data_IF_918961075134
#
_entry.id   IF_918961075134
#
_cell.length_a   1.000
_cell.length_b   1.000
_cell.length_c   1.000
_cell.angle_alpha   90.00
_cell.angle_beta   90.00
_cell.angle_gamma   90.00
#
_symmetry.space_group_name_H-M   'P 1'
#
loop_
_entity.id
_entity.type
_entity.pdbx_description
1 polymer ?
#
# COMPACT_ATOMS: atom_id res chain seq x y z
N UNK A 1 9.20 20.28 74.62
CA UNK A 1 8.26 20.57 73.54
C UNK A 1 8.84 20.48 72.15
N UNK A 2 9.77 21.94 71.95
CA UNK A 2 9.80 21.85 70.44
C UNK A 2 10.70 21.10 70.12
N UNK A 3 11.96 20.29 71.34
CA UNK A 3 12.72 19.20 70.76
C UNK A 3 12.13 18.08 70.26
N UNK A 4 11.27 17.62 70.91
CA UNK A 4 10.17 16.63 71.01
C UNK A 4 9.55 16.30 69.26
N UNK A 5 8.39 17.67 69.09
CA UNK A 5 8.40 17.76 67.68
C UNK A 5 9.40 17.74 67.04
N UNK A 6 10.63 18.42 66.88
CA UNK A 6 11.72 18.49 66.10
C UNK A 6 12.36 16.71 65.58
N UNK A 7 12.31 16.62 66.67
CA UNK A 7 12.81 14.90 66.78
C UNK A 7 11.82 14.34 65.80
N UNK A 8 10.84 13.97 66.47
CA UNK A 8 9.16 13.70 65.51
C UNK A 8 9.03 14.23 63.70
N UNK A 9 9.28 14.93 63.82
CA UNK A 9 9.54 15.64 62.27
C UNK A 9 10.84 14.97 61.15
N UNK A 10 11.99 14.96 62.21
CA UNK A 10 13.33 14.29 61.80
C UNK A 10 13.39 12.73 61.60
N UNK A 11 12.34 12.15 62.00
CA UNK A 11 12.29 10.72 61.77
C UNK A 11 11.22 10.51 60.67
N UNK A 12 10.31 11.04 60.53
CA UNK A 12 9.10 11.32 59.91
C UNK A 12 10.13 11.50 58.07
N UNK A 13 10.99 12.13 58.24
CA UNK A 13 11.57 12.62 57.03
C UNK A 13 12.64 11.68 56.59
N UNK A 14 13.22 11.00 57.50
CA UNK A 14 14.37 9.82 57.97
C UNK A 14 13.11 8.46 57.25
N UNK A 15 11.93 8.02 57.03
CA UNK A 15 11.25 7.27 57.00
C UNK A 15 10.98 7.74 55.44
N UNK A 16 10.13 8.78 55.10
CA UNK A 16 10.12 9.64 53.48
C UNK A 16 10.98 9.01 52.65
N UNK A 17 12.49 9.76 53.43
CA UNK A 17 13.62 10.04 52.58
C UNK A 17 14.03 8.53 51.94
N UNK A 18 13.67 7.14 53.13
CA UNK A 18 14.63 6.03 52.40
C UNK A 18 13.32 5.39 51.31
N UNK A 19 11.97 5.47 51.68
CA UNK A 19 11.26 5.14 50.76
C UNK A 19 10.93 5.80 49.30
N UNK A 20 11.71 7.54 49.13
CA UNK A 20 11.95 8.17 48.12
C UNK A 20 12.86 7.09 47.37
N UNK A 21 14.26 7.33 48.15
CA UNK A 21 15.40 6.54 47.78
C UNK A 21 15.07 5.17 47.04
N UNK A 22 14.15 4.26 47.85
CA UNK A 22 13.95 2.78 47.68
C UNK A 22 13.04 3.13 45.88
N UNK A 23 12.43 3.96 45.77
CA UNK A 23 11.74 4.09 44.43
C UNK A 23 12.49 4.51 43.02
N UNK A 24 13.34 5.58 43.84
CA UNK A 24 14.54 6.32 42.81
C UNK A 24 15.21 4.62 42.05
N UNK A 25 15.73 4.20 43.09
CA UNK A 25 16.65 2.96 43.02
C UNK A 25 15.92 2.16 42.07
N UNK A 26 14.53 1.90 42.16
CA UNK A 26 13.90 0.74 41.77
C UNK A 26 13.11 1.68 40.05
N UNK A 27 13.30 2.78 40.19
CA UNK A 27 12.74 3.17 38.46
C UNK A 27 14.37 3.50 37.58
N UNK A 28 15.80 3.59 38.73
CA UNK A 28 16.48 3.16 37.97
C UNK A 28 17.26 1.84 37.54
N UNK A 29 16.57 1.19 38.29
CA UNK A 29 16.80 -0.44 38.01
C UNK A 29 15.97 -0.52 36.66
N UNK A 30 14.59 0.16 36.69
CA UNK A 30 13.66 -0.31 35.64
C UNK A 30 14.03 0.14 34.38
N UNK A 31 14.91 1.64 34.51
CA UNK A 31 15.38 2.49 32.98
C UNK A 31 16.62 1.47 32.44
N UNK A 32 17.28 1.10 33.23
CA UNK A 32 18.28 0.22 32.91
C UNK A 32 17.96 -0.91 32.46
N UNK A 33 16.97 -1.65 32.76
CA UNK A 33 16.30 -3.07 32.38
C UNK A 33 15.97 -2.83 31.13
N UNK A 34 14.60 -1.57 31.12
CA UNK A 34 14.73 -1.09 29.50
C UNK A 34 15.82 -0.42 28.78
N UNK A 35 16.58 0.03 28.96
CA UNK A 35 17.90 0.35 28.36
C UNK A 35 18.66 -0.44 27.55
N UNK A 36 19.03 -1.94 28.43
CA UNK A 36 19.30 -2.98 28.19
C UNK A 36 18.66 -3.67 27.31
N UNK A 37 17.53 -3.71 26.94
CA UNK A 37 16.74 -4.50 26.46
C UNK A 37 16.20 -4.25 25.08
N UNK A 38 15.92 -2.24 25.26
CA UNK A 38 15.97 -2.00 24.25
C UNK A 38 16.69 -2.03 22.71
N UNK A 39 16.01 -2.45 21.31
CA UNK A 39 17.24 -2.61 20.24
C UNK A 39 17.84 -1.30 19.99
N UNK A 40 17.30 -0.46 20.26
CA UNK A 40 17.81 1.39 19.71
C UNK A 40 16.87 2.56 20.15
N UNK A 41 17.21 3.14 20.62
CA UNK A 41 16.73 4.47 20.92
C UNK A 41 16.32 5.44 19.68
N UNK A 42 17.00 5.57 18.42
CA UNK A 42 17.11 5.64 17.16
C UNK A 42 16.56 4.39 15.96
N UNK A 43 16.64 3.35 16.40
CA UNK A 43 15.81 2.69 15.38
C UNK A 43 14.82 1.30 16.33
N UNK A 44 13.89 1.67 15.29
CA UNK A 44 11.91 1.16 15.79
C UNK A 44 12.10 -0.52 14.97
N UNK A 45 12.23 -1.53 15.02
CA UNK A 45 11.27 -2.53 14.75
C UNK A 45 9.55 -2.03 14.47
N UNK A 46 9.70 -2.55 13.64
CA UNK A 46 8.16 -2.70 13.50
C UNK A 46 7.55 -3.77 12.71
N UNK A 47 6.72 -4.57 12.29
CA UNK A 47 6.67 -5.52 11.78
C UNK A 47 5.05 -6.15 11.88
N UNK A 48 4.71 -6.70 10.33
CA UNK A 48 3.14 -7.82 10.52
C UNK A 48 3.68 -9.03 10.23
N UNK A 49 2.91 -10.15 10.27
CA UNK A 49 2.83 -11.21 9.53
C UNK A 49 1.43 -11.60 8.92
N UNK A 50 1.09 -11.94 7.91
CA UNK A 50 -0.08 -12.22 7.28
C UNK A 50 0.06 -13.80 6.81
N UNK A 51 -0.91 -14.52 7.42
CA UNK A 51 -1.12 -15.62 6.81
C UNK A 51 -2.62 -15.72 6.43
N UNK A 52 -2.33 -16.44 5.21
CA UNK A 52 -3.74 -16.45 4.13
C UNK A 52 -3.51 -18.17 4.01
N UNK A 53 -4.81 -18.48 4.52
CA UNK A 53 -5.74 -20.18 4.13
C UNK A 53 -6.85 -19.82 3.15
N UNK A 54 -6.50 -20.00 1.79
CA UNK A 54 -7.73 -19.26 0.77
C UNK A 54 -7.74 -20.83 -0.25
N UNK A 55 -9.06 -20.64 -0.65
CA UNK A 55 -8.89 -21.42 -2.15
C UNK A 55 -10.20 -20.74 -3.07
N UNK A 56 -9.95 -21.30 -4.22
CA UNK A 56 -10.85 -20.28 -5.12
C UNK A 56 -12.05 -21.49 -6.04
N UNK A 57 -12.72 -21.14 -6.44
CA UNK A 57 -13.49 -22.07 -7.09
C UNK A 57 -14.11 -21.07 -8.71
N UNK A 58 -13.56 -21.84 -9.77
CA UNK A 58 -14.18 -21.26 -11.37
C UNK A 58 -15.47 -21.81 -11.50
N UNK A 59 -15.84 -20.90 -12.83
CA UNK A 59 -17.05 -21.14 -13.38
C UNK A 59 -16.84 -20.42 -14.57
N UNK A 60 -17.72 -21.17 -16.06
CA UNK A 60 -17.72 -20.61 -17.37
C UNK A 60 -16.88 -21.02 -18.28
N UNK A 61 -16.80 -20.65 -19.19
CA UNK A 61 -15.64 -21.71 -20.20
C UNK A 61 -13.77 -21.33 -19.27
N UNK A 62 -13.39 -22.60 -19.50
CA UNK A 62 -12.01 -22.87 -19.07
C UNK A 62 -11.78 -22.80 -17.66
N UNK A 63 -13.14 -22.93 -16.78
CA UNK A 63 -12.59 -23.34 -15.82
C UNK A 63 -11.98 -24.34 -14.95
N UNK A 64 -11.99 -25.46 -15.56
CA UNK A 64 -11.94 -26.97 -15.53
C UNK A 64 -10.33 -26.73 -15.86
N UNK A 65 -9.40 -25.84 -16.48
CA UNK A 65 -7.83 -25.59 -16.83
C UNK A 65 -7.38 -25.01 -15.69
N UNK A 66 -8.46 -23.90 -15.09
CA UNK A 66 -8.06 -22.94 -14.04
C UNK A 66 -8.44 -23.78 -12.22
N UNK A 67 -9.54 -24.10 -12.65
CA UNK A 67 -9.36 -25.63 -11.38
C UNK A 67 -8.54 -26.45 -11.03
N UNK A 68 -7.48 -26.81 -12.47
CA UNK A 68 -6.89 -27.93 -12.63
C UNK A 68 -5.42 -27.04 -11.80
N UNK A 69 -5.52 -26.16 -12.24
CA UNK A 69 -4.35 -25.14 -11.61
C UNK A 69 -4.12 -24.30 -10.31
N UNK A 70 -5.20 -23.73 -10.34
CA UNK A 70 -5.24 -22.62 -8.91
C UNK A 70 -6.71 -23.26 -7.91
N UNK A 71 -6.96 -24.30 -7.74
CA UNK A 71 -8.28 -25.28 -7.26
C UNK A 71 -8.20 -25.56 -5.79
N UNK A 72 -6.45 -25.50 -5.59
CA UNK A 72 -5.93 -26.28 -4.23
C UNK A 72 -6.71 -25.09 -3.29
N UNK A 73 -6.68 -25.94 -1.76
CA UNK A 73 -6.82 -24.70 -0.62
C UNK A 73 -5.30 -24.92 -0.24
N UNK A 74 -4.53 -23.22 -0.21
CA UNK A 74 -3.39 -23.18 0.17
C UNK A 74 -3.38 -22.46 1.62
N UNK A 75 -2.03 -22.45 2.13
CA UNK A 75 -1.84 -21.88 3.38
C UNK A 75 -0.24 -21.27 3.10
N UNK A 76 -0.41 -19.83 3.14
CA UNK A 76 0.57 -18.86 2.84
C UNK A 76 0.61 -17.69 3.68
N UNK A 77 1.97 -17.16 4.00
CA UNK A 77 2.39 -16.34 4.34
C UNK A 77 3.17 -15.34 3.84
N UNK A 78 3.00 -13.88 4.43
CA UNK A 78 3.62 -12.25 3.81
C UNK A 78 4.29 -12.19 5.31
N UNK A 79 5.35 -12.20 5.55
CA UNK A 79 5.94 -11.45 6.37
C UNK A 79 6.68 -10.20 6.22
N UNK A 80 6.55 -9.02 6.65
CA UNK A 80 6.92 -7.76 6.15
C UNK A 80 7.60 -7.05 8.16
N UNK A 81 8.77 -6.83 7.85
CA UNK A 81 9.59 -6.32 9.00
C UNK A 81 10.18 -5.31 7.99
N UNK A 82 10.11 -3.67 9.47
CA UNK A 82 10.54 -2.85 9.08
C UNK A 82 11.31 -1.84 9.72
N UNK A 83 12.59 -1.55 9.94
CA UNK A 83 13.93 -1.54 10.27
C UNK A 83 13.14 0.58 10.29
N UNK A 84 12.73 1.43 11.27
CA UNK A 84 12.61 2.93 11.05
C UNK A 84 13.64 3.95 11.96
N UNK A 85 14.23 4.20 11.76
CA UNK A 85 15.43 4.45 11.89
C UNK A 85 15.30 6.26 11.88
N UNK A 86 15.63 7.12 12.76
CA UNK A 86 15.26 8.57 12.76
C UNK A 86 16.46 9.06 13.41
N UNK A 87 17.34 10.03 13.15
CA UNK A 87 18.26 10.65 13.12
C UNK A 87 18.59 12.03 13.59
N UNK A 88 17.57 12.29 13.49
CA UNK A 88 16.86 14.14 13.82
C UNK A 88 15.61 14.62 14.91
N UNK A 89 15.54 13.56 15.26
CA UNK A 89 13.78 13.04 15.76
C UNK A 89 12.32 13.15 14.67
N UNK A 90 12.84 14.07 13.52
CA UNK A 90 11.75 14.61 12.32
C UNK A 90 11.69 13.80 11.13
N UNK A 91 12.87 13.17 10.94
CA UNK A 91 13.19 12.41 9.91
C UNK A 91 13.39 10.52 10.17
N UNK A 92 13.12 9.78 8.79
CA UNK A 92 13.28 8.59 8.86
C UNK A 92 13.64 8.02 7.90
N UNK A 93 14.73 7.25 7.72
CA UNK A 93 15.20 6.07 7.16
C UNK A 93 14.76 4.94 7.57
N UNK A 94 14.07 4.12 6.24
CA UNK A 94 12.98 2.92 6.61
C UNK A 94 13.59 1.84 5.78
N UNK A 95 14.18 0.72 6.36
CA UNK A 95 15.03 -0.20 5.71
C UNK A 95 13.58 -1.20 5.87
N UNK A 96 12.56 -2.24 4.96
CA UNK A 96 11.82 -2.94 5.22
C UNK A 96 12.34 -4.07 4.58
N UNK A 97 12.69 -5.35 5.57
CA UNK A 97 12.67 -6.72 4.90
C UNK A 97 11.57 -7.56 4.98
N UNK A 98 11.35 -8.38 3.65
CA UNK A 98 9.94 -8.89 3.38
C UNK A 98 10.24 -10.48 3.02
N UNK A 99 9.88 -11.40 3.41
CA UNK A 99 9.49 -12.92 3.01
C UNK A 99 8.53 -13.89 3.12
N UNK A 100 8.38 -14.42 2.07
CA UNK A 100 7.06 -14.72 1.70
C UNK A 100 7.21 -15.96 1.08
N UNK A 101 5.68 -16.68 0.97
CA UNK A 101 5.44 -18.08 -0.23
C UNK A 101 4.37 -17.68 -0.86
N UNK A 102 3.60 -16.74 -0.75
CA UNK A 102 2.25 -16.31 -1.25
C UNK A 102 2.14 -16.10 -2.55
N UNK A 103 1.96 -17.36 -3.32
CA UNK A 103 1.41 -17.17 -5.11
C UNK A 103 0.22 -16.45 -5.05
N UNK A 104 -0.36 -15.96 -5.96
CA UNK A 104 -1.61 -15.51 -6.35
C UNK A 104 -2.17 -16.76 -6.48
N UNK A 105 -2.89 -17.25 -5.37
CA UNK A 105 -3.92 -18.36 -5.30
C UNK A 105 -4.96 -18.17 -6.11
N UNK A 106 -5.70 -17.26 -6.36
CA UNK A 106 -6.58 -17.57 -7.23
C UNK A 106 -6.55 -17.29 -8.76
N UNK A 107 -4.62 -17.67 -9.00
CA UNK A 107 -4.66 -17.77 -10.83
C UNK A 107 -4.00 -16.25 -11.46
N UNK A 108 -3.87 -15.29 -11.11
CA UNK A 108 -3.37 -14.16 -11.45
C UNK A 108 -3.74 -13.85 -12.45
N UNK A 109 -2.49 -14.16 -13.50
CA UNK A 109 -2.35 -13.66 -15.06
C UNK A 109 -4.00 -14.26 -15.86
N UNK A 110 -4.14 -15.19 -15.35
CA UNK A 110 -5.36 -16.43 -16.25
C UNK A 110 -6.28 -15.68 -16.08
N UNK A 111 -6.73 -15.20 -14.78
CA UNK A 111 -7.96 -14.61 -14.57
C UNK A 111 -8.42 -12.92 -14.41
N UNK A 112 -7.04 -12.31 -14.43
CA UNK A 112 -7.30 -11.14 -14.14
C UNK A 112 -7.68 -10.09 -13.37
N UNK A 113 -9.37 -10.81 -12.84
CA UNK A 113 -9.92 -9.65 -11.76
C UNK A 113 -9.70 -10.09 -10.39
N UNK A 114 -8.87 -11.53 -10.16
CA UNK A 114 -8.75 -11.94 -8.73
C UNK A 114 -7.38 -11.79 -8.09
N UNK A 115 -6.62 -10.07 -8.53
CA UNK A 115 -5.23 -10.30 -7.57
C UNK A 115 -5.70 -10.40 -6.49
N UNK A 116 -4.32 -10.97 -5.45
CA UNK A 116 -5.10 -11.01 -4.10
C UNK A 116 -4.15 -9.52 -3.36
N UNK A 117 -4.15 -8.91 -2.57
CA UNK A 117 -3.60 -8.37 -1.65
C UNK A 117 -1.82 -8.60 -1.43
N UNK A 118 -2.16 -9.71 -0.63
CA UNK A 118 -0.68 -10.50 -0.19
C UNK A 118 -0.59 -11.67 -0.88
N UNK A 119 0.51 -11.28 -2.16
CA UNK A 119 0.38 -12.17 -2.87
C UNK A 119 2.17 -11.83 -3.41
N UNK A 120 2.94 -12.33 -2.25
CA UNK A 120 4.41 -12.25 -2.56
C UNK A 120 5.39 -13.60 -2.32
N UNK A 121 5.82 -13.78 -3.04
CA UNK A 121 6.58 -15.15 -3.25
C UNK A 121 7.97 -14.32 -3.11
N UNK A 122 8.73 -15.02 -2.15
CA UNK A 122 10.99 -14.71 -2.39
C UNK A 122 10.81 -15.93 -2.46
N UNK A 123 10.48 -17.05 -2.53
CA UNK A 123 11.22 -18.62 -2.51
C UNK A 123 11.57 -18.80 -0.74
N UNK A 124 10.68 -18.25 0.53
CA UNK A 124 10.93 -17.95 1.50
C UNK A 124 12.71 -17.17 1.91
N UNK A 125 13.28 -16.41 0.75
CA UNK A 125 14.20 -15.42 0.72
C UNK A 125 13.89 -14.51 2.17
N UNK A 126 14.86 -13.68 2.51
CA UNK A 126 14.45 -12.31 3.09
C UNK A 126 15.07 -11.25 2.00
N UNK A 127 14.90 -10.50 1.74
CA UNK A 127 14.52 -9.65 0.61
C UNK A 127 14.56 -7.99 1.09
N UNK A 128 15.47 -7.27 0.57
CA UNK A 128 15.35 -5.43 1.19
C UNK A 128 13.99 -5.24 0.13
N UNK A 129 13.16 -4.87 0.92
CA UNK A 129 12.01 -4.58 -0.04
C UNK A 129 11.44 -3.19 -0.17
N UNK A 130 11.90 -2.35 0.88
CA UNK A 130 11.78 -1.18 1.06
C UNK A 130 13.24 -0.28 1.17
N UNK A 131 13.96 0.37 0.64
CA UNK A 131 14.94 1.15 1.11
C UNK A 131 15.24 2.60 0.87
N UNK A 132 14.48 3.63 1.88
CA UNK A 132 14.06 5.26 1.41
C UNK A 132 14.36 6.20 2.24
N UNK A 133 14.87 7.09 2.53
CA UNK A 133 14.67 8.32 3.53
C UNK A 133 13.67 9.36 3.46
N UNK A 134 13.13 9.73 4.23
CA UNK A 134 12.33 10.98 4.13
C UNK A 134 12.77 12.03 5.36
N UNK A 135 12.38 12.60 4.91
CA UNK A 135 13.21 14.27 5.43
C UNK A 135 12.27 15.13 5.29
N UNK A 136 11.99 16.47 6.44
CA UNK A 136 11.06 17.14 6.67
C UNK A 136 12.11 18.62 6.14
N UNK A 137 11.43 19.61 4.82
CA UNK A 137 12.17 20.70 4.75
C UNK A 137 11.02 21.91 4.95
N UNK A 138 11.78 22.48 6.21
CA UNK A 138 10.64 23.48 6.83
C UNK A 138 9.36 23.23 7.42
N UNK A 139 8.60 23.34 7.50
CA UNK A 139 7.44 22.92 8.60
C UNK A 139 6.31 21.90 7.41
N UNK A 140 6.06 22.23 6.37
CA UNK A 140 5.25 21.89 5.38
C UNK A 140 5.82 20.83 4.46
N UNK A 141 6.84 20.74 3.71
CA UNK A 141 7.51 20.35 2.46
C UNK A 141 8.19 18.98 3.72
N UNK A 142 7.92 17.91 2.65
CA UNK A 142 8.69 16.52 2.97
C UNK A 142 9.41 16.25 1.65
N UNK A 143 10.85 15.97 1.67
CA UNK A 143 11.20 15.20 0.48
C UNK A 143 11.41 13.48 1.13
N UNK A 144 11.16 12.77 0.14
CA UNK A 144 11.71 11.28 0.21
C UNK A 144 12.44 10.77 -1.15
N UNK A 145 13.48 9.89 -0.53
CA UNK A 145 13.54 8.87 -1.83
C UNK A 145 14.76 8.37 -1.49
N UNK A 146 15.21 6.94 -2.26
CA UNK A 146 15.88 6.52 -1.85
C UNK A 146 16.35 4.76 -3.21
N UNK A 147 16.92 4.37 -3.45
CA UNK A 147 16.99 2.90 -4.16
C UNK A 147 16.00 2.46 -4.46
N UNK A 148 15.29 2.38 -3.50
CA UNK A 148 14.03 1.19 -3.13
C UNK A 148 12.93 2.01 -3.12
N UNK A 149 12.45 2.78 -3.69
CA UNK A 149 11.12 3.78 -2.85
C UNK A 149 9.84 3.12 -3.13
N UNK A 150 8.43 2.78 -3.39
CA UNK A 150 7.24 2.63 -3.87
C UNK A 150 6.23 4.40 -3.95
N UNK A 151 5.73 4.21 -4.84
CA UNK A 151 4.96 5.44 -5.22
C UNK A 151 4.20 6.01 -4.23
N UNK A 152 3.81 5.04 -3.11
CA UNK A 152 2.57 5.19 -2.24
C UNK A 152 3.82 6.04 -1.10
N UNK A 153 4.91 5.93 -0.85
CA UNK A 153 5.61 5.99 -0.17
C UNK A 153 6.39 8.15 -0.10
N UNK A 154 5.65 8.44 -0.91
CA UNK A 154 5.81 9.64 -1.89
C UNK A 154 4.63 10.51 -1.66
N UNK A 155 3.44 9.75 -1.62
CA UNK A 155 2.17 10.61 -1.47
C UNK A 155 1.69 10.87 0.07
N UNK A 156 1.60 12.21 0.55
CA UNK A 156 1.36 12.88 1.99
C UNK A 156 -0.26 12.07 2.36
N UNK A 157 -1.24 11.58 1.40
CA UNK A 157 -2.09 11.41 1.58
C UNK A 157 -2.37 10.01 0.30
N UNK A 158 -3.03 8.86 1.32
CA UNK A 158 -3.79 7.67 0.16
C UNK A 158 -5.04 7.92 0.37
N UNK A 159 -5.72 8.29 -1.22
CA UNK A 159 -6.76 8.43 -1.63
C UNK A 159 -8.50 7.55 -0.92
N UNK A 160 -8.31 6.84 -0.27
CA UNK A 160 -9.16 5.93 0.26
C UNK A 160 -9.49 5.78 1.44
N UNK A 161 -10.59 5.51 2.55
CA UNK A 161 -10.75 4.94 3.52
C UNK A 161 -10.78 3.41 3.83
N UNK A 162 -11.53 3.00 2.56
CA UNK A 162 -11.25 1.48 2.22
C UNK A 162 -10.24 0.52 2.71
N UNK A 163 -10.10 -0.05 3.37
CA UNK A 163 -8.81 -0.79 4.40
C UNK A 163 -8.04 -1.64 3.10
N UNK A 164 -7.10 -1.35 3.01
CA UNK A 164 -5.48 -2.15 1.97
C UNK A 164 -5.11 -2.99 2.52
N UNK A 165 -5.73 -3.95 3.36
CA UNK A 165 -5.83 -4.93 3.99
C UNK A 165 -6.28 -5.88 3.58
N UNK A 166 -7.02 -6.22 2.91
CA UNK A 166 -8.57 -7.08 2.66
C UNK A 166 -8.02 -7.80 1.37
N UNK A 167 -8.91 -8.61 1.06
CA UNK A 167 -8.17 -10.39 0.14
C UNK A 167 -7.93 -9.62 -1.39
N UNK A 168 -8.63 -8.30 -1.63
CA UNK A 168 -8.54 -8.69 -3.79
C UNK A 168 -8.13 -6.94 -3.30
N UNK A 169 -6.24 -6.71 -4.31
CA UNK A 169 -5.41 -6.16 -4.64
C UNK A 169 -6.60 -4.77 -5.11
N UNK A 170 -7.38 -5.11 -6.14
CA UNK A 170 -7.85 -4.39 -6.85
C UNK A 170 -8.82 -3.13 -5.88
N UNK A 171 -9.16 -3.77 -4.69
CA UNK A 171 -10.09 -2.76 -3.99
C UNK A 171 -8.84 -1.67 -3.27
N UNK A 172 -7.70 -1.97 -3.30
CA UNK A 172 -6.85 -1.41 -2.27
C UNK A 172 -6.20 -0.42 -3.08
N UNK A 173 -6.27 0.17 -4.56
CA UNK A 173 -5.84 0.82 -5.66
C UNK A 173 -6.88 2.23 -5.91
N UNK A 174 -7.76 2.71 -4.32
CA UNK A 174 -8.52 3.54 -4.75
C UNK A 174 -9.44 4.20 -5.81
N UNK A 175 -9.50 2.99 -6.79
CA UNK A 175 -10.08 2.89 -8.45
C UNK A 175 -9.47 3.18 -9.15
N UNK A 176 -8.09 3.30 -9.63
CA UNK A 176 -7.39 4.10 -10.16
C UNK A 176 -6.05 3.45 -10.42
N UNK A 177 -6.09 1.86 -10.64
CA UNK A 177 -4.61 1.21 -10.77
C UNK A 177 -3.44 2.20 -11.70
N UNK A 178 -3.86 2.06 -12.80
CA UNK A 178 -3.05 3.30 -13.30
C UNK A 178 -2.55 4.71 -12.66
N UNK A 179 -2.98 4.83 -11.91
CA UNK A 179 -2.80 6.51 -11.55
C UNK A 179 -2.29 6.07 -10.64
N UNK A 180 -2.49 5.33 -9.21
CA UNK A 180 -1.68 4.48 -8.39
C UNK A 180 -1.18 3.41 -8.36
N UNK A 181 -0.77 3.23 -9.24
CA UNK A 181 0.41 1.93 -9.74
C UNK A 181 1.11 0.95 -8.87
N UNK A 182 1.37 2.07 -7.71
CA UNK A 182 2.60 1.41 -6.51
C UNK A 182 3.65 0.74 -7.38
N UNK A 183 4.60 1.99 -8.79
CA UNK A 183 5.59 1.44 -8.78
C UNK A 183 6.99 1.32 -7.93
N UNK A 184 7.98 0.71 -7.81
CA UNK A 184 8.88 0.20 -7.17
C UNK A 184 10.30 0.47 -7.71
N UNK A 185 11.15 1.52 -7.32
CA UNK A 185 12.35 1.40 -7.70
C UNK A 185 13.34 2.62 -6.88
N UNK A 186 14.45 2.80 -7.85
CA UNK A 186 15.01 4.11 -7.47
C UNK A 186 14.47 5.36 -8.03
N UNK A 187 14.18 6.28 -6.63
CA UNK A 187 13.64 7.22 -6.99
C UNK A 187 13.28 8.30 -6.21
N UNK A 188 12.65 9.62 -6.35
CA UNK A 188 12.46 10.61 -4.78
C UNK A 188 11.02 11.56 -5.55
N UNK A 189 10.25 12.11 -4.37
CA UNK A 189 9.61 12.36 -4.47
C UNK A 189 9.64 13.60 -3.93
N UNK A 190 8.76 14.95 -3.86
CA UNK A 190 8.46 15.83 -2.84
C UNK A 190 6.83 16.16 -2.67
N UNK A 191 6.29 16.23 -1.50
CA UNK A 191 4.95 16.80 -0.94
C UNK A 191 4.61 18.08 0.13
N UNK A 192 4.07 18.72 -0.37
CA UNK A 192 3.61 19.99 0.18
C UNK A 192 2.31 19.68 0.59
N UNK A 193 2.07 19.65 2.03
CA UNK A 193 1.00 19.70 3.39
C UNK A 193 0.65 20.93 4.10
N UNK A 194 -0.57 21.45 4.03
CA UNK A 194 -1.02 22.17 5.00
C UNK A 194 -1.43 21.65 6.19
N UNK A 195 -1.55 22.50 7.47
CA UNK A 195 -2.31 21.51 8.42
C UNK A 195 -3.86 22.08 8.47
N UNK A 196 -4.61 22.42 6.95
CA UNK A 196 -5.87 22.55 6.82
C UNK A 196 -6.23 21.02 5.69
N UNK A 197 -5.09 20.83 5.54
CA UNK A 197 -5.77 19.03 4.98
C UNK A 197 -5.56 19.01 3.35
N UNK A 198 -4.96 20.54 3.25
CA UNK A 198 -4.55 20.60 1.22
C UNK A 198 -3.15 20.18 0.80
N UNK A 199 -2.88 19.20 -0.21
CA UNK A 199 -1.88 18.71 -0.50
C UNK A 199 -1.55 18.84 -1.72
N UNK A 200 -0.26 18.81 -1.99
CA UNK A 200 0.20 18.51 -3.09
C UNK A 200 1.29 17.70 -3.25
N UNK A 201 1.67 16.73 -4.20
CA UNK A 201 2.87 15.85 -4.38
C UNK A 201 3.51 15.85 -5.53
N UNK A 202 4.72 15.31 -6.20
CA UNK A 202 5.43 14.97 -7.28
C UNK A 202 6.39 14.05 -6.89
N UNK A 203 6.68 12.95 -7.57
CA UNK A 203 7.17 11.81 -7.39
C UNK A 203 7.84 11.72 -8.79
N UNK A 204 9.19 10.73 -8.66
CA UNK A 204 9.35 10.06 -10.00
C UNK A 204 10.24 8.92 -9.54
N UNK A 205 10.19 7.89 -9.94
CA UNK A 205 10.86 6.35 -9.67
C UNK A 205 11.39 5.63 -11.13
N UNK A 206 12.05 4.90 -10.93
CA UNK A 206 12.56 4.19 -12.10
C UNK A 206 12.73 1.97 -11.50
N UNK A 207 11.84 1.45 -11.86
CA UNK A 207 11.96 0.36 -11.69
C UNK A 207 12.80 -0.64 -11.64
N UNK A 208 13.77 -0.01 -13.20
CA UNK A 208 15.03 -0.56 -13.55
C UNK A 208 16.28 0.42 -13.07
N UNK A 209 16.07 1.07 -11.92
CA UNK A 209 16.82 2.66 -12.35
C UNK A 209 18.36 2.41 -11.55
N UNK A 210 17.94 0.81 -10.78
CA UNK A 210 20.14 0.34 -10.66
C UNK A 210 20.63 -0.18 -11.83
N UNK A 211 20.67 -0.18 -12.99
CA UNK A 211 20.98 -0.66 -14.58
C UNK A 211 21.55 0.92 -15.01
N UNK A 212 22.81 0.85 -15.11
CA UNK A 212 23.61 1.82 -16.00
C UNK A 212 23.70 2.02 -17.48
N UNK A 213 23.25 1.12 -18.26
CA UNK A 213 23.24 0.89 -19.02
C UNK A 213 21.73 1.58 -19.49
N UNK A 214 21.71 2.92 -20.58
CA UNK A 214 20.78 3.49 -20.55
C UNK A 214 19.80 3.42 -21.89
N UNK A 215 19.82 2.16 -22.66
CA UNK A 215 19.08 1.59 -23.61
C UNK A 215 18.11 0.53 -22.56
N UNK A 216 18.41 -0.26 -21.34
CA UNK A 216 17.90 -1.16 -20.53
C UNK A 216 17.42 -0.46 -19.32
N UNK A 217 17.82 1.00 -18.91
CA UNK A 217 17.25 1.13 -17.49
C UNK A 217 17.71 2.02 -17.02
N UNK A 218 18.01 2.40 -15.63
CA UNK A 218 18.93 3.86 -15.15
C UNK A 218 17.54 4.76 -15.14
N UNK A 219 17.82 6.09 -14.69
CA UNK A 219 17.08 7.21 -14.09
C UNK A 219 17.37 7.96 -15.49
N UNK A 220 15.73 8.94 -16.08
CA UNK A 220 15.66 9.83 -16.65
C UNK A 220 16.45 9.08 -18.19
N UNK A 221 16.52 7.86 -18.54
CA UNK A 221 16.87 7.52 -19.74
C UNK A 221 16.26 6.67 -20.57
N UNK A 222 16.24 6.70 -21.85
CA UNK A 222 15.66 5.63 -22.41
C UNK A 222 15.04 4.26 -22.52
N UNK A 223 15.54 3.66 -21.62
CA UNK A 223 15.28 2.79 -21.32
C UNK A 223 15.14 2.60 -19.81
N UNK A 224 14.52 3.23 -19.21
CA UNK A 224 14.20 3.36 -17.57
C UNK A 224 12.54 3.08 -17.92
N UNK A 225 12.21 2.29 -16.87
CA UNK A 225 10.85 1.69 -16.76
C UNK A 225 10.32 2.73 -15.75
N UNK A 226 9.94 3.61 -16.09
CA UNK A 226 9.83 4.77 -15.03
C UNK A 226 8.21 4.79 -14.47
N UNK A 227 8.05 5.74 -13.57
CA UNK A 227 6.87 5.87 -13.19
C UNK A 227 6.69 7.54 -12.47
N UNK A 228 6.22 8.37 -12.88
CA UNK A 228 6.22 9.68 -12.42
C UNK A 228 4.64 10.36 -12.27
N UNK A 229 4.29 10.21 -10.74
CA UNK A 229 3.20 10.65 -10.27
C UNK A 229 3.13 12.19 -9.79
N UNK A 230 1.82 12.72 -10.23
CA UNK A 230 1.75 14.30 -9.30
C UNK A 230 -0.05 13.87 -8.58
N UNK A 231 0.11 14.07 -7.40
CA UNK A 231 -1.34 14.10 -6.58
C UNK A 231 -1.77 15.52 -6.12
N UNK A 232 -2.89 15.89 -6.19
CA UNK A 232 -3.61 16.96 -5.45
C UNK A 232 -4.65 16.53 -4.86
N UNK A 233 -4.08 16.55 -3.29
CA UNK A 233 -5.23 16.30 -2.28
C UNK A 233 -5.66 17.11 -1.68
N UNK A 234 -7.63 17.03 -0.91
CA UNK A 234 -8.15 18.09 -0.07
C UNK A 234 -8.72 17.15 1.57
N UNK A 235 -7.84 16.37 2.28
CA UNK A 235 -8.37 15.55 3.33
C UNK A 235 -8.34 16.44 4.61
N UNK A 236 -9.59 17.19 4.90
CA UNK A 236 -9.53 17.36 6.21
C UNK A 236 -10.14 15.74 6.96
N UNK A 237 -10.17 16.17 8.44
CA UNK A 237 -10.46 15.16 9.61
C UNK A 237 -11.31 14.15 8.63
N UNK A 238 -12.52 14.07 8.73
CA UNK A 238 -13.51 13.08 8.07
C UNK A 238 -13.48 12.57 6.54
N UNK A 239 -12.71 13.59 6.35
CA UNK A 239 -13.22 13.23 4.61
C UNK A 239 -12.09 13.49 3.41
N UNK A 240 -12.25 13.32 2.55
CA UNK A 240 -11.30 13.75 1.41
C UNK A 240 -11.50 13.56 -0.18
N UNK A 241 -10.83 14.10 -0.92
CA UNK A 241 -11.22 13.98 -2.46
C UNK A 241 -9.50 14.28 -3.14
N UNK A 242 -9.47 13.28 -4.27
CA UNK A 242 -7.79 13.33 -4.58
C UNK A 242 -7.92 13.62 -6.26
N UNK A 243 -6.88 14.13 -6.90
CA UNK A 243 -6.68 14.07 -8.19
C UNK A 243 -5.58 13.62 -8.58
N UNK A 244 -5.11 12.22 -9.15
CA UNK A 244 -3.92 11.79 -9.69
C UNK A 244 -3.78 11.59 -11.16
N UNK A 245 -2.41 12.14 -11.31
CA UNK A 245 -1.77 11.88 -13.10
C UNK A 245 -0.35 11.33 -12.83
N UNK A 246 -0.68 10.37 -13.50
CA UNK A 246 0.65 9.15 -13.77
C UNK A 246 1.22 9.10 -15.03
N UNK A 247 2.05 9.51 -15.12
CA UNK A 247 3.13 9.15 -16.51
C UNK A 247 3.64 7.96 -16.12
N UNK A 248 3.62 6.79 -17.20
CA UNK A 248 4.57 5.74 -16.73
C UNK A 248 5.04 5.21 -18.59
N UNK A 249 6.30 3.95 -18.04
CA UNK A 249 6.88 3.73 -19.34
C UNK A 249 7.50 2.78 -18.68
N UNK A 250 7.11 1.27 -19.60
CA UNK A 250 7.07 0.07 -19.39
C UNK A 250 8.06 0.09 -20.32
N UNK A 251 9.08 -0.79 -19.94
CA UNK A 251 9.99 -1.36 -21.16
C UNK A 251 10.74 -2.02 -20.44
N UNK A 252 11.87 -3.16 -21.54
CA UNK A 252 12.13 -4.46 -21.13
C UNK A 252 11.64 -5.20 -19.64
N UNK A 253 9.68 -5.46 -20.28
CA UNK A 253 9.35 -6.28 -19.82
C UNK A 253 9.37 -6.37 -18.18
N UNK A 254 9.11 -4.38 -17.78
CA UNK A 254 8.88 -4.30 -16.34
C UNK A 254 6.82 -4.01 -16.40
N UNK A 255 6.36 -4.18 -17.57
CA UNK A 255 5.14 -3.53 -17.59
C UNK A 255 4.36 -2.47 -17.65
N UNK A 256 3.67 -1.63 -17.28
CA UNK A 256 2.49 -0.31 -17.69
C UNK A 256 1.93 0.05 -16.48
N UNK A 257 1.29 -0.58 -15.84
CA UNK A 257 0.49 -0.58 -14.43
C UNK A 257 0.60 -1.63 -13.77
N UNK A 258 -0.74 -1.65 -13.01
CA UNK A 258 -0.69 -2.80 -11.91
C UNK A 258 -1.89 -3.91 -12.55
N UNK A 259 -1.72 -4.68 -12.23
CA UNK A 259 -2.26 -6.00 -13.89
C UNK A 259 -3.91 -6.37 -13.36
N UNK A 260 -4.70 -5.82 -12.20
CA UNK A 260 -5.79 -6.05 -11.94
C UNK A 260 -7.02 -5.78 -13.00
N UNK A 261 -7.11 -6.36 -13.76
CA UNK A 261 -8.24 -5.99 -14.59
C UNK A 261 -8.73 -7.06 -15.53
N UNK A 262 -9.52 -7.21 -16.73
CA UNK A 262 -10.06 -8.17 -17.66
C UNK A 262 -8.62 -8.43 -18.02
N UNK A 263 -8.72 -9.98 -18.83
CA UNK A 263 -7.31 -10.81 -19.60
C UNK A 263 -7.10 -9.69 -20.62
N UNK A 264 -7.95 -9.21 -21.67
CA UNK A 264 -7.00 -8.06 -22.68
C UNK A 264 -6.65 -7.02 -21.82
N UNK A 265 -6.89 -6.35 -20.39
CA UNK A 265 -6.24 -5.52 -19.69
C UNK A 265 -4.95 -6.14 -18.88
N UNK A 266 -4.84 -6.76 -18.35
CA UNK A 266 -3.52 -7.30 -17.87
C UNK A 266 -2.58 -7.84 -18.90
N UNK A 267 -2.91 -8.21 -20.12
CA UNK A 267 -2.58 -8.87 -21.30
C UNK A 267 -1.73 -7.46 -21.46
N UNK A 268 -2.10 -6.32 -21.74
CA UNK A 268 -1.57 -5.14 -22.31
C UNK A 268 -0.48 -4.98 -21.00
N UNK A 269 -1.34 -4.68 -19.85
CA UNK A 269 -0.19 -4.66 -18.61
C UNK A 269 1.07 -5.37 -18.65
N UNK A 270 1.61 -5.80 -19.49
CA UNK A 270 2.47 -6.51 -19.13
C UNK A 270 3.17 -6.65 -20.84
N UNK A 271 2.60 -5.71 -21.05
CA UNK A 271 3.68 -5.15 -22.38
C UNK A 271 4.30 -3.92 -22.46
N UNK A 272 4.89 -3.98 -22.79
CA UNK A 272 5.92 -2.45 -23.01
C UNK A 272 5.27 -1.18 -23.69
N UNK A 273 5.33 0.03 -23.17
CA UNK A 273 4.91 0.96 -23.88
C UNK A 273 4.77 2.34 -22.93
N UNK A 274 3.83 3.21 -23.16
CA UNK A 274 3.93 4.36 -22.13
C UNK A 274 1.98 4.60 -22.10
N UNK A 275 2.02 4.74 -20.63
CA UNK A 275 0.57 5.18 -20.23
C UNK A 275 0.55 6.96 -19.53
N UNK A 276 -0.65 7.25 -19.85
CA UNK A 276 -0.77 8.39 -19.14
C UNK A 276 -2.17 8.40 -18.59
N UNK A 277 -2.10 8.28 -17.03
CA UNK A 277 -3.36 7.72 -16.05
C UNK A 277 -3.87 8.47 -15.52
N UNK A 278 -5.37 8.61 -15.10
CA UNK A 278 -5.91 9.70 -14.17
C UNK A 278 -6.65 9.26 -13.42
N UNK A 279 -6.48 9.53 -12.32
CA UNK A 279 -7.50 8.89 -11.00
C UNK A 279 -8.39 10.32 -10.38
N UNK A 280 -9.60 9.91 -10.26
CA UNK A 280 -10.22 10.47 -9.10
C UNK A 280 -10.28 9.73 -8.43
N UNK A 281 -10.77 10.38 -6.79
CA UNK A 281 -10.95 9.55 -5.40
C UNK A 281 -11.74 10.35 -4.65
N UNK A 282 -12.81 9.90 -3.76
CA UNK A 282 -13.39 10.21 -3.10
C UNK A 282 -13.67 9.43 -1.54
N UNK A 283 -13.84 9.95 -0.30
CA UNK A 283 -13.65 9.48 0.79
C UNK A 283 -14.48 10.34 1.82
N UNK A 284 -15.02 9.09 2.44
CA UNK A 284 -15.73 9.77 4.07
C UNK A 284 -15.88 8.66 4.99
N UNK A 285 -15.28 9.17 6.68
CA UNK A 285 -15.61 8.56 7.58
C UNK A 285 -16.46 9.15 8.49
N UNK A 286 -17.44 8.35 9.03
CA UNK A 286 -18.13 9.08 10.14
C UNK A 286 -17.59 9.52 11.45
N UNK A 287 -17.49 10.36 12.23
CA UNK A 287 -17.09 10.96 13.06
C UNK A 287 -17.10 9.48 14.41
N UNK A 288 -18.23 9.15 14.86
CA UNK A 288 -19.04 8.01 15.39
C UNK A 288 -18.68 6.96 14.40
N UNK A 289 -18.37 5.37 15.25
CA UNK A 289 -19.02 4.19 14.69
C UNK A 289 -20.64 4.26 15.11
N UNK A 290 -20.92 3.08 14.21
CA UNK A 290 -22.40 3.18 14.13
C UNK A 290 -22.96 2.64 12.62
N UNK A 291 -24.35 2.61 12.63
CA UNK A 291 -24.82 2.37 10.74
C UNK A 291 -24.66 2.78 9.95
N UNK A 292 -23.88 4.01 10.22
CA UNK A 292 -23.33 4.55 8.98
C UNK A 292 -21.63 3.99 8.74
N UNK A 293 -21.68 3.60 7.18
CA UNK A 293 -20.41 3.26 7.07
C UNK A 293 -19.49 4.45 6.75
N UNK A 294 -18.40 4.27 6.82
CA UNK A 294 -17.34 4.79 5.89
C UNK A 294 -17.55 4.58 4.31
N UNK A 295 -17.06 5.64 3.37
CA UNK A 295 -17.88 5.50 2.01
C UNK A 295 -16.58 5.55 1.38
N UNK A 296 -16.01 5.11 0.68
CA UNK A 296 -14.71 5.53 -0.40
C UNK A 296 -15.08 4.71 -1.87
N UNK A 297 -14.72 5.68 -2.47
CA UNK A 297 -15.02 5.85 -4.50
C UNK A 297 -13.97 6.22 -4.84
N UNK A 298 -13.37 5.25 -6.56
CA UNK A 298 -12.51 5.71 -7.04
C UNK A 298 -12.61 5.47 -8.35
N UNK A 299 -12.17 6.64 -9.61
CA UNK A 299 -12.37 6.40 -11.12
C UNK A 299 -11.19 6.73 -11.58
N UNK A 300 -10.60 5.64 -12.37
CA UNK A 300 -9.38 5.46 -13.12
C UNK A 300 -9.81 5.63 -14.61
N UNK A 301 -8.61 6.44 -15.20
CA UNK A 301 -8.60 6.75 -16.87
C UNK A 301 -7.34 5.97 -17.46
N UNK A 302 -6.85 5.28 -18.00
CA UNK A 302 -5.45 4.93 -18.50
C UNK A 302 -5.77 4.59 -20.33
N UNK A 303 -4.72 5.96 -20.75
CA UNK A 303 -4.49 5.87 -22.04
C UNK A 303 -3.08 5.29 -22.24
N UNK A 304 -2.85 4.15 -23.74
CA UNK A 304 -1.62 3.55 -23.75
C UNK A 304 -1.65 3.62 -24.75
N UNK A 305 -0.21 4.06 -25.21
CA UNK A 305 0.26 4.52 -26.32
C UNK A 305 1.99 3.44 -26.18
N UNK A 306 2.08 3.44 -27.78
CA UNK A 306 3.59 2.82 -28.54
C UNK A 306 3.59 1.34 -27.78
N UNK A 307 2.57 0.94 -27.44
CA UNK A 307 2.70 -0.69 -27.13
C UNK A 307 2.96 -1.55 -28.21
N UNK A 308 4.30 -2.31 -27.60
CA UNK A 308 4.77 -3.41 -28.06
C UNK A 308 4.12 -4.69 -28.41
N UNK A 309 3.02 -5.13 -27.68
CA UNK A 309 2.10 -5.84 -27.80
C UNK A 309 1.51 -6.19 -29.11
N UNK A 310 1.60 -7.43 -28.96
CA UNK A 310 1.66 -8.36 -31.06
C UNK A 310 0.34 -8.39 -31.65
N UNK A 311 -0.45 -7.68 -31.31
CA UNK A 311 -1.79 -7.17 -32.06
C UNK A 311 -2.58 -5.26 -31.22
N UNK A 312 -1.68 -4.75 -30.83
CA UNK A 312 -2.39 -4.06 -30.27
C UNK A 312 -1.54 -2.34 -30.67
N UNK A 313 -1.53 -1.21 -30.83
CA UNK A 313 -0.83 -0.31 -30.95
C UNK A 313 -1.05 0.39 -29.74
N UNK A 314 -2.51 0.77 -29.17
CA UNK A 314 -2.87 1.43 -28.33
C UNK A 314 -4.40 1.35 -27.28
N UNK A 315 -4.50 1.77 -26.19
CA UNK A 315 -5.48 0.81 -26.07
C UNK A 315 -5.92 2.64 -24.88
N UNK A 316 -7.36 2.70 -24.52
CA UNK A 316 -7.84 3.27 -23.39
C UNK A 316 -8.58 2.38 -22.69
N UNK A 317 -8.15 2.79 -21.16
CA UNK A 317 -8.95 1.93 -20.03
C UNK A 317 -9.58 1.99 -18.95
N UNK A 318 -10.24 1.96 -18.27
CA UNK A 318 -10.74 2.36 -17.20
C UNK A 318 -11.19 1.33 -15.93
N UNK A 319 -11.73 1.84 -15.03
CA UNK A 319 -11.91 1.43 -13.91
C UNK A 319 -12.31 2.04 -12.76
N UNK A 320 -13.37 1.18 -11.28
CA UNK A 320 -13.85 2.05 -10.94
C UNK A 320 -14.09 1.35 -9.76
N UNK A 321 -14.45 1.81 -8.41
CA UNK A 321 -15.08 1.24 -7.40
C UNK A 321 -15.78 2.10 -6.33
N UNK A 322 -16.85 1.12 -5.53
CA UNK A 322 -17.19 1.67 -4.17
C UNK A 322 -17.07 0.66 -3.21
N UNK A 323 -16.44 1.00 -1.65
CA UNK A 323 -16.01 0.59 -0.69
C UNK A 323 -17.09 1.06 0.57
N UNK A 324 -17.36 0.47 1.43
CA UNK A 324 -18.15 0.87 2.41
C UNK A 324 -17.60 -0.36 3.40
N UNK A 325 -17.39 0.65 4.63
CA UNK A 325 -17.06 -0.44 6.00
C UNK A 325 -17.34 0.53 7.43
N UNK A 326 -18.12 -0.47 8.09
CA UNK A 326 -18.50 -0.50 9.36
C UNK A 326 -17.69 -0.70 10.51
N UNK A 327 -17.16 0.56 11.22
CA UNK A 327 -16.33 0.01 12.33
C UNK A 327 -17.69 -0.88 13.77
N UNK A 328 -16.72 -0.98 14.39
CA UNK A 328 -17.21 -1.70 15.28
C UNK A 328 -18.31 -2.75 15.79
N UNK A 329 -18.56 -3.45 14.40
CA UNK A 329 -20.11 -4.22 14.15
C UNK A 329 -20.05 -5.09 15.07
N UNK A 330 -20.97 -5.97 15.70
CA UNK A 330 -21.19 -6.66 17.03
C UNK A 330 -20.60 -6.57 18.41
N UNK A 331 -18.49 -6.21 18.07
CA UNK A 331 -18.04 -5.64 19.27
C UNK A 331 -17.34 -4.83 18.76
N UNK A 332 -16.70 -3.95 20.01
CA UNK A 332 -15.40 -2.99 19.82
C UNK A 332 -14.09 -3.55 19.13
N UNK A 333 -13.68 -2.97 17.89
CA UNK A 333 -12.36 -3.69 17.24
C UNK A 333 -12.76 -3.74 16.00
N UNK A 334 -14.00 -4.66 15.82
CA UNK A 334 -14.59 -5.61 14.83
C UNK A 334 -14.94 -4.66 13.09
N UNK A 335 -14.66 -5.26 12.19
CA UNK A 335 -15.48 -4.51 11.38
C UNK A 335 -16.08 -5.00 10.22
N UNK A 336 -17.03 -4.62 9.52
CA UNK A 336 -17.50 -4.97 8.18
C UNK A 336 -17.43 -4.29 7.06
N UNK A 337 -17.04 -4.94 6.01
CA UNK A 337 -16.77 -4.33 4.47
C UNK A 337 -17.58 -5.21 3.50
N UNK A 338 -17.45 -4.06 2.64
CA UNK A 338 -18.44 -4.37 1.31
C UNK A 338 -17.74 -3.73 0.70
N UNK A 339 -16.91 -3.87 -0.87
CA UNK A 339 -16.94 -3.36 -1.91
C UNK A 339 -17.32 -4.23 -3.43
N UNK A 340 -17.77 -3.11 -4.56
CA UNK A 340 -17.61 -3.31 -5.54
C UNK A 340 -17.42 -2.57 -6.72
N UNK A 341 -16.70 -3.14 -7.62
CA UNK A 341 -16.03 -2.38 -8.68
C UNK A 341 -15.36 -3.22 -9.92
N UNK A 342 -15.46 -1.93 -10.78
CA UNK A 342 -14.78 -2.68 -12.66
C UNK A 342 -13.67 -2.88 -12.36
N UNK A 343 -12.43 -3.87 -12.16
CA UNK A 343 -11.20 -3.84 -12.23
C UNK A 343 -11.04 -3.63 -13.76
N UNK A 344 -9.70 -3.30 -14.07
CA UNK A 344 -9.21 -2.23 -15.35
C UNK A 344 -9.84 -3.15 -17.03
N UNK A 345 -10.53 -2.62 -17.13
CA UNK A 345 -11.33 -2.71 -18.51
C UNK A 345 -10.94 -1.79 -19.96
N UNK A 346 -10.59 -2.29 -21.07
CA UNK A 346 -10.83 -1.72 -22.28
C UNK A 346 -12.18 -1.36 -22.85
N UNK A 347 -11.47 0.05 -22.50
CA UNK A 347 -12.66 0.94 -23.91
C UNK A 347 -12.84 1.17 -24.82
N UNK A 348 -11.10 1.49 -25.60
CA UNK A 348 -11.17 1.93 -26.85
C UNK A 348 -9.59 0.86 -26.97
N UNK A 349 -9.46 0.71 -28.24
CA UNK A 349 -8.60 -0.29 -28.54
C UNK A 349 -8.03 0.05 -30.05
N UNK A 350 -7.11 -0.02 -30.56
CA UNK A 350 -6.30 -0.27 -31.59
C UNK A 350 -5.55 -1.16 -32.53
N UNK A 351 -6.14 -1.98 -32.80
CA UNK A 351 -5.58 -3.54 -33.15
C UNK A 351 -4.66 -4.08 -34.64
N UNK A 352 -3.71 -4.09 -34.67
CA UNK A 352 -2.92 -4.71 -35.90
C UNK A 352 -2.87 -6.06 -36.41
N UNK A 353 -2.61 -5.78 -37.70
CA UNK A 353 -2.77 -7.95 -38.12
C UNK A 353 -3.83 -8.01 -38.33
N UNK A 354 -5.38 -7.47 -38.44
CA UNK A 354 -6.69 -8.01 -39.50
C UNK A 354 -7.29 -8.38 -37.98
N UNK A 355 -6.99 -8.17 -36.89
CA UNK A 355 -7.80 -8.91 -35.57
C UNK A 355 -8.77 -8.24 -35.89
N UNK A 356 -9.74 -8.31 -34.29
CA UNK A 356 -10.95 -7.53 -34.52
C UNK A 356 -11.17 -6.95 -33.06
N UNK A 357 -11.17 -5.94 -33.39
CA UNK A 357 -11.73 -4.60 -31.90
C UNK A 357 -12.61 -5.16 -31.02
N UNK A 358 -13.20 -5.92 -31.09
CA UNK A 358 -14.81 -6.21 -30.48
C UNK A 358 -14.28 -7.79 -29.55
N UNK A 359 -13.05 -8.36 -30.09
CA UNK A 359 -12.16 -9.23 -28.88
C UNK A 359 -12.05 -9.01 -28.13
N UNK A 360 -11.34 -7.69 -28.08
CA UNK A 360 -10.53 -6.92 -26.68
C UNK A 360 -11.42 -6.20 -25.66
N UNK A 361 -12.40 -5.43 -26.55
CA UNK A 361 -13.86 -4.70 -25.41
C UNK A 361 -14.76 -6.12 -24.42
N UNK A 362 -14.51 -6.84 -24.90
CA UNK A 362 -15.12 -7.90 -24.11
C UNK A 362 -14.75 -8.68 -23.01
N UNK A 363 -15.89 -8.43 -22.06
CA UNK A 363 -15.36 -8.94 -21.09
C UNK A 363 -15.26 -8.15 -19.38
N UNK A 364 -15.80 -6.86 -19.23
CA UNK A 364 -16.03 -5.99 -18.25
C UNK A 364 -16.89 -6.51 -16.83
N UNK A 365 -16.20 -7.81 -16.21
CA UNK A 365 -16.59 -7.54 -14.91
C UNK A 365 -17.08 -7.09 -13.78
N UNK A 366 -17.66 -7.87 -12.89
CA UNK A 366 -17.75 -6.79 -11.84
C UNK A 366 -16.78 -7.49 -10.74
N UNK A 367 -16.38 -6.74 -9.86
CA UNK A 367 -15.49 -7.66 -8.67
C UNK A 367 -16.80 -7.53 -7.09
N UNK A 368 -16.70 -8.26 -6.64
CA UNK A 368 -17.61 -7.80 -5.06
C UNK A 368 -16.83 -8.68 -4.32
N UNK A 369 -16.32 -7.60 -2.75
CA UNK A 369 -16.05 -8.20 -2.20
C UNK A 369 -16.74 -8.35 -0.71
N UNK A 370 -16.40 -9.06 -0.12
CA UNK A 370 -17.27 -8.91 1.48
C UNK A 370 -16.21 -9.32 2.77
N UNK A 371 -16.13 -8.89 3.76
CA UNK A 371 -15.47 -9.68 4.86
C UNK A 371 -15.72 -8.98 5.77
N UNK A 372 -15.49 -10.05 7.28
CA UNK A 372 -15.61 -9.41 8.59
C UNK A 372 -13.73 -9.29 8.90
N UNK A 373 -13.62 -8.48 9.68
CA UNK A 373 -12.49 -8.17 10.39
C UNK A 373 -12.89 -8.68 11.91
N UNK A 374 -12.70 -9.57 12.55
CA UNK A 374 -12.39 -9.70 14.11
C UNK A 374 -11.26 -9.27 14.67
N UNK A 375 -11.00 -8.80 15.66
CA UNK A 375 -10.54 -8.35 16.49
C UNK A 375 -10.21 -9.46 17.71
N UNK A 376 -9.06 -10.10 17.58
CA UNK A 376 -8.77 -11.21 18.71
C UNK A 376 -8.03 -9.95 20.21
N UNK A 377 -6.93 -9.57 19.32
CA UNK A 377 -6.04 -8.50 20.63
C UNK A 377 -5.51 -7.40 20.08
N UNK A 378 -5.02 -6.56 20.53
CA UNK A 378 -4.83 -5.22 19.91
C UNK A 378 -3.34 -5.28 18.48
N UNK A 379 -3.58 -6.97 18.04
CA UNK A 379 -2.30 -7.06 17.80
C UNK A 379 -2.55 -8.17 16.32
N UNK A 380 -3.43 -9.13 17.16
CA UNK A 380 -4.40 -9.83 16.15
C UNK A 380 -5.35 -9.59 15.83
N UNK A 381 -5.58 -9.85 14.38
CA UNK A 381 -7.07 -9.55 13.91
C UNK A 381 -7.05 -11.18 12.92
N UNK A 382 -8.14 -11.66 12.79
CA UNK A 382 -8.82 -12.67 11.64
C UNK A 382 -9.55 -12.13 10.66
N UNK A 383 -9.54 -12.49 9.20
CA UNK A 383 -10.63 -11.50 8.52
C UNK A 383 -10.70 -12.71 7.38
#
# INVERSE_FOLDING_TARGET
EVTDELRRLLKEFETELAILRGRVDGLEARVGELEATQFSTTTKLKGSTHWVLGAAKYHGKGSSQQAAANGGTSFSYDLRLALETSFTGKDSLVTRLRSGNMDNIYGGNGVGLFGQEYGVNTDNAVVIDRLFYSFPVGDEFTIVGGPRVRMDNMLPVWPSAYPSDMTMDFFTYAGAPGAYNLALGAGAGVYWQTEGGFSVSTSYLSGNGNLSDPNTGGIGTDGAAFSATTQIAYAPESWGIAAAYTKASGTNGTGLYSGNGTVGAVALSLSDGQTNSYGLSAWWTPEESGWIPSVSTGWGLTDISDSNARYVSSATTQSWYVGLEWSDVFLEGNSFGVAVGQPTFITEIDVKGGKNESDYLKGGGYAWEFFYKFQVTDNITVT
#
